data_IF_114375845625
#
_entry.id   IF_114375845625
#
_cell.length_a   1.000
_cell.length_b   1.000
_cell.length_c   1.000
_cell.angle_alpha   90.00
_cell.angle_beta   90.00
_cell.angle_gamma   90.00
#
_symmetry.space_group_name_H-M   'P 1'
#
loop_
_entity.id
_entity.type
_entity.pdbx_description
1 polymer ?
#
# COMPACT_ATOMS: atom_id res chain seq x y z
N UNK A 1 14.08 2.09 -11.76
CA UNK A 1 13.16 1.96 -10.74
C UNK A 1 12.32 3.45 -10.74
N UNK A 2 11.10 2.94 -10.46
CA UNK A 2 10.27 4.01 -11.05
C UNK A 2 10.57 5.34 -9.98
N UNK A 3 10.39 6.49 -10.18
CA UNK A 3 10.57 7.21 -9.41
C UNK A 3 9.10 7.34 -8.30
N UNK A 4 9.54 7.59 -7.28
CA UNK A 4 8.34 7.84 -5.92
C UNK A 4 8.75 8.74 -5.11
N UNK A 5 7.90 9.23 -4.18
CA UNK A 5 7.60 10.26 -3.17
C UNK A 5 7.43 9.62 -2.03
N UNK A 6 8.29 9.96 -0.84
CA UNK A 6 7.69 9.54 0.36
C UNK A 6 7.44 10.52 1.11
N UNK A 7 6.14 10.47 2.50
CA UNK A 7 5.82 11.01 3.27
C UNK A 7 5.68 10.58 4.60
N UNK A 8 6.17 11.10 5.89
CA UNK A 8 6.09 10.30 6.79
C UNK A 8 5.01 11.13 7.41
N UNK A 9 4.33 11.19 8.61
CA UNK A 9 3.70 11.82 9.72
C UNK A 9 3.64 11.24 10.83
N UNK A 10 3.83 11.73 12.07
CA UNK A 10 3.40 11.09 13.41
C UNK A 10 1.83 10.82 13.41
N UNK A 11 1.12 11.48 13.17
CA UNK A 11 -0.43 10.93 13.25
C UNK A 11 -0.93 11.71 11.96
N UNK A 12 -2.26 10.83 11.62
CA UNK A 12 -3.19 10.94 10.66
C UNK A 12 -4.75 10.93 11.17
N UNK A 13 -5.91 11.03 10.42
CA UNK A 13 -6.98 10.24 11.07
C UNK A 13 -6.90 8.88 9.98
N UNK A 14 -6.20 8.89 8.91
CA UNK A 14 -6.62 7.70 7.66
C UNK A 14 -5.39 7.80 6.61
N UNK A 15 -4.42 6.96 6.38
CA UNK A 15 -3.56 7.60 5.35
C UNK A 15 -3.94 7.34 3.81
N UNK A 16 -4.85 6.64 3.90
CA UNK A 16 -6.34 6.79 2.68
C UNK A 16 -6.90 7.90 2.70
N UNK A 17 -7.28 8.21 3.71
CA UNK A 17 -7.90 9.58 3.69
C UNK A 17 -7.37 10.84 3.23
N UNK A 18 -6.23 10.82 3.75
CA UNK A 18 -4.76 11.64 3.55
C UNK A 18 -4.32 11.97 2.25
N UNK A 19 -4.49 11.02 1.32
CA UNK A 19 -4.38 10.78 -0.21
C UNK A 19 -5.45 11.16 -0.78
N UNK A 20 -7.02 10.59 -0.46
CA UNK A 20 -7.80 10.89 -1.08
C UNK A 20 -8.28 12.49 -1.38
N UNK A 21 -8.03 13.18 -0.23
CA UNK A 21 -8.14 14.29 -0.33
C UNK A 21 -7.22 15.52 -1.06
N UNK A 22 -6.19 14.81 -0.77
CA UNK A 22 -4.98 15.73 -1.35
C UNK A 22 -3.83 14.73 -2.56
N UNK A 23 -4.68 14.06 -3.21
CA UNK A 23 -4.04 13.22 -4.47
C UNK A 23 -3.83 14.35 -5.53
N UNK A 24 -4.27 15.20 -5.44
CA UNK A 24 -4.19 16.39 -6.99
C UNK A 24 -2.76 16.52 -6.45
N UNK A 25 -2.39 17.06 -5.27
CA UNK A 25 -1.13 17.63 -5.49
C UNK A 25 -0.01 16.70 -4.94
N UNK A 26 -0.20 15.38 -5.17
CA UNK A 26 1.32 14.62 -5.26
C UNK A 26 1.07 14.33 -6.62
N UNK A 27 2.25 13.12 -7.12
CA UNK A 27 2.65 12.77 -8.21
C UNK A 27 2.40 11.00 -7.97
N UNK A 28 2.49 10.29 -8.89
CA UNK A 28 1.91 9.20 -9.15
C UNK A 28 3.02 8.35 -8.11
N UNK A 29 2.82 7.23 -7.70
CA UNK A 29 3.87 6.76 -6.79
C UNK A 29 4.39 7.09 -5.69
N UNK A 30 2.84 8.10 -4.93
CA UNK A 30 3.13 8.71 -3.93
C UNK A 30 3.15 7.95 -2.64
N UNK A 31 3.71 7.20 -1.60
CA UNK A 31 3.97 6.63 -0.54
C UNK A 31 3.60 7.28 0.79
N UNK A 32 2.54 7.15 1.42
CA UNK A 32 2.90 8.36 3.01
C UNK A 32 2.41 6.83 4.18
N UNK A 33 3.07 7.44 5.33
CA UNK A 33 3.13 6.91 6.29
C UNK A 33 2.80 7.43 7.97
N UNK A 34 2.20 6.71 8.58
CA UNK A 34 1.76 7.66 9.92
C UNK A 34 1.94 6.70 11.29
N UNK A 35 2.70 6.96 11.85
CA UNK A 35 2.81 6.28 13.36
C UNK A 35 1.67 6.15 13.90
N UNK A 36 0.75 6.84 13.54
CA UNK A 36 -0.79 6.66 14.33
C UNK A 36 -1.94 7.00 13.56
N UNK A 37 -3.04 5.98 13.67
CA UNK A 37 -4.27 6.56 12.87
C UNK A 37 -5.41 6.57 13.80
N UNK A 38 -5.73 7.59 13.73
CA UNK A 38 -7.17 7.80 14.63
C UNK A 38 -8.28 7.15 14.43
N UNK A 39 -8.84 7.43 13.29
CA UNK A 39 -9.74 6.63 12.44
C UNK A 39 -9.45 6.00 11.16
N UNK A 40 -8.40 4.91 11.59
CA UNK A 40 -7.92 3.35 10.61
C UNK A 40 -8.60 2.83 10.42
N UNK A 41 -8.76 2.37 8.80
CA UNK A 41 -10.26 1.88 8.28
C UNK A 41 -9.29 0.60 7.68
N UNK A 42 -10.83 -0.29 7.29
CA UNK A 42 -10.53 -1.92 6.60
C UNK A 42 -12.41 -1.44 5.72
N UNK A 43 -12.38 -2.36 5.01
CA UNK A 43 -13.37 -2.44 4.20
C UNK A 43 -14.33 -2.89 5.20
N UNK A 44 -15.70 -2.46 4.59
CA UNK A 44 -16.81 -2.96 5.02
C UNK A 44 -17.27 -2.06 6.43
N UNK A 45 -16.59 -0.49 6.66
CA UNK A 45 -16.52 0.32 7.75
C UNK A 45 -15.86 -0.28 8.62
N UNK A 46 -15.20 -1.23 8.93
CA UNK A 46 -14.21 -2.33 10.05
C UNK A 46 -13.12 -0.93 10.76
N UNK A 47 -12.83 -0.94 11.20
CA UNK A 47 -11.79 -0.17 12.40
C UNK A 47 -10.40 -1.24 12.00
N UNK A 48 -9.45 -0.46 11.21
CA UNK A 48 -8.04 -1.43 11.76
C UNK A 48 -7.39 -0.60 12.86
N UNK A 49 -7.62 -1.77 13.61
CA UNK A 49 -6.87 -1.97 15.34
C UNK A 49 -5.17 -1.67 15.04
N UNK A 50 -4.81 -0.19 16.08
CA UNK A 50 -3.16 -0.82 15.69
C UNK A 50 -2.93 0.12 17.19
N UNK A 51 -1.95 -0.48 18.03
CA UNK A 51 -1.07 0.35 18.90
C UNK A 51 -0.21 1.32 18.57
N UNK A 52 0.16 2.53 18.99
CA UNK A 52 1.18 3.59 18.70
C UNK A 52 2.09 2.74 17.98
N UNK A 53 2.79 3.30 17.34
CA UNK A 53 4.50 3.06 16.63
C UNK A 53 5.06 1.40 17.08
N UNK A 54 3.49 0.69 16.77
CA UNK A 54 4.11 -0.69 16.62
C UNK A 54 3.26 -1.78 15.45
N UNK A 55 2.83 -1.08 14.60
CA UNK A 55 2.31 -1.70 13.75
C UNK A 55 2.56 -0.58 12.24
N UNK A 56 3.06 -1.20 11.04
CA UNK A 56 3.23 -0.16 9.61
C UNK A 56 2.18 -0.09 9.06
N UNK A 57 1.65 1.36 8.91
CA UNK A 57 0.18 1.86 8.31
C UNK A 57 0.54 2.99 7.34
N UNK A 58 0.45 2.53 6.20
CA UNK A 58 0.69 3.51 4.75
C UNK A 58 -0.06 3.30 3.88
N UNK A 59 0.04 4.02 2.97
CA UNK A 59 -0.61 4.26 1.57
C UNK A 59 0.64 4.49 0.50
N UNK A 60 -0.36 3.73 -0.69
CA UNK A 60 0.21 4.86 -2.01
C UNK A 60 -0.83 4.82 -2.46
N UNK A 61 -0.11 5.96 -3.49
CA UNK A 61 -1.02 7.13 -4.58
C UNK A 61 -0.78 6.36 -6.06
N UNK A 62 -1.74 5.77 -6.73
CA UNK A 62 -1.67 5.12 -8.07
C UNK A 62 -2.53 6.41 -8.92
N UNK A 63 -1.70 7.19 -9.51
CA UNK A 63 -2.61 7.53 -11.25
C UNK A 63 -2.68 6.83 -12.18
N UNK A 64 -3.35 7.00 -13.35
CA UNK A 64 -3.76 6.50 -14.46
C UNK A 64 -3.79 4.66 -14.22
N UNK A 65 -4.28 4.69 -13.65
CA UNK A 65 -4.88 2.89 -13.50
C UNK A 65 -5.90 2.38 -14.37
N UNK A 66 -5.29 1.75 -15.38
CA UNK A 66 -7.03 1.37 -15.82
C UNK A 66 -7.55 0.32 -15.03
N UNK A 67 -8.71 -0.06 -15.46
CA UNK A 67 -9.89 -1.07 -14.59
C UNK A 67 -9.83 -2.43 -15.42
N UNK A 68 -9.08 -2.54 -16.16
CA UNK A 68 -8.56 -3.52 -16.40
C UNK A 68 -7.50 -4.20 -15.96
N UNK A 69 -6.43 -3.16 -15.19
CA UNK A 69 -5.44 -3.72 -14.43
C UNK A 69 -5.86 -4.49 -13.14
N UNK A 70 -6.99 -4.19 -12.26
CA UNK A 70 -7.40 -4.39 -11.33
C UNK A 70 -7.11 -5.86 -10.86
N UNK A 71 -6.72 -6.89 -11.55
CA UNK A 71 -5.95 -7.77 -11.06
C UNK A 71 -4.53 -7.89 -10.70
N UNK A 72 -4.14 -7.65 -11.78
CA UNK A 72 -2.48 -7.57 -11.89
C UNK A 72 -1.65 -6.41 -10.71
N UNK A 73 -2.81 -5.60 -10.00
CA UNK A 73 -2.47 -5.17 -9.45
C UNK A 73 -2.54 -5.50 -7.71
N UNK A 74 -3.47 -6.58 -7.53
CA UNK A 74 -3.99 -7.46 -6.90
C UNK A 74 -2.68 -8.08 -6.59
N UNK A 75 -2.06 -8.83 -7.57
CA UNK A 75 -1.08 -9.97 -7.60
C UNK A 75 0.22 -8.96 -7.20
N UNK A 76 0.51 -7.87 -7.84
CA UNK A 76 1.80 -7.23 -7.43
C UNK A 76 1.52 -6.61 -6.18
N UNK A 77 0.72 -6.46 -5.04
CA UNK A 77 0.37 -6.16 -3.84
C UNK A 77 0.44 -7.22 -3.02
N UNK A 78 0.33 -8.25 -3.50
CA UNK A 78 0.45 -9.94 -2.95
C UNK A 78 1.46 -10.07 -3.14
N UNK A 79 2.08 -10.53 -4.21
CA UNK A 79 3.25 -11.27 -4.42
C UNK A 79 4.69 -10.58 -3.63
N UNK A 80 4.20 -9.24 -3.53
CA UNK A 80 5.64 -8.33 -3.07
C UNK A 80 5.77 -8.54 -1.41
N UNK A 81 4.20 -8.49 -0.94
CA UNK A 81 4.07 -8.41 0.60
C UNK A 81 4.44 -9.99 0.94
N UNK A 82 3.99 -10.89 0.19
CA UNK A 82 4.35 -12.27 0.36
C UNK A 82 6.03 -12.30 0.56
N UNK A 83 6.22 -11.99 0.05
CA UNK A 83 7.96 -12.62 -0.63
C UNK A 83 8.52 -11.54 0.37
N UNK A 84 8.17 -10.08 0.72
CA UNK A 84 8.67 -9.10 2.43
C UNK A 84 8.53 -10.15 3.22
N UNK A 85 7.30 -10.42 3.74
CA UNK A 85 7.49 -11.39 4.68
C UNK A 85 7.88 -12.71 4.88
N UNK A 86 8.06 -13.42 4.16
CA UNK A 86 8.99 -14.69 3.82
C UNK A 86 10.65 -14.41 3.68
N UNK A 87 10.91 -13.34 3.24
CA UNK A 87 12.38 -12.92 4.28
C UNK A 87 12.45 -12.76 5.32
N UNK A 88 11.47 -12.13 6.00
CA UNK A 88 11.80 -12.23 7.50
C UNK A 88 11.16 -13.84 8.60
N UNK A 89 11.08 -14.96 7.72
CA UNK A 89 10.72 -16.28 8.10
C UNK A 89 9.32 -16.07 8.28
N UNK A 90 8.68 -15.43 8.11
CA UNK A 90 6.87 -15.36 8.36
C UNK A 90 6.49 -15.82 6.80
N UNK A 91 5.66 -17.09 7.11
CA UNK A 91 4.94 -17.47 6.40
C UNK A 91 3.67 -17.33 5.90
N UNK A 92 3.10 -16.26 5.35
CA UNK A 92 1.69 -15.87 5.14
C UNK A 92 0.97 -16.09 3.79
N UNK A 93 -0.26 -16.83 3.94
CA UNK A 93 -0.96 -16.90 2.70
C UNK A 93 -2.58 -15.58 2.39
N UNK A 94 -2.36 -15.67 1.23
CA UNK A 94 -3.51 -14.51 0.93
C UNK A 94 -5.12 -15.18 1.24
N UNK A 95 -5.80 -14.48 2.09
CA UNK A 95 -7.13 -14.46 2.26
C UNK A 95 -8.24 -13.51 1.89
N UNK A 96 -8.53 -14.14 0.73
CA UNK A 96 -9.72 -14.01 -0.09
C UNK A 96 -10.39 -12.73 0.83
N UNK A 97 -10.58 -10.97 0.77
CA UNK A 97 -10.59 -10.44 -1.16
C UNK A 97 -9.16 -9.79 -0.91
N UNK A 98 -8.65 -9.57 0.14
CA UNK A 98 -7.31 -8.29 0.36
C UNK A 98 -6.69 -8.60 1.36
N UNK A 99 -6.48 -9.58 2.47
CA UNK A 99 -5.98 -9.88 3.44
C UNK A 99 -4.79 -10.94 3.27
N UNK A 100 -3.48 -10.42 4.30
CA UNK A 100 -2.30 -11.65 4.24
C UNK A 100 -2.83 -12.36 5.90
N UNK A 101 -2.75 -13.76 5.52
CA UNK A 101 -2.84 -14.89 7.16
C UNK A 101 -1.86 -15.43 7.40
N UNK A 102 -1.63 -15.54 8.62
CA UNK A 102 -0.93 -16.77 8.78
C UNK A 102 -1.28 -17.49 10.33
N UNK A 103 -1.40 -19.15 9.37
CA UNK A 103 -2.48 -20.02 9.84
C UNK A 103 -3.74 -19.12 9.90
N UNK A 104 -4.50 -19.42 10.69
CA UNK A 104 -6.36 -18.44 10.78
C UNK A 104 -5.77 -16.85 11.72
N UNK A 105 -4.67 -16.47 11.34
CA UNK A 105 -4.76 -15.47 11.89
C UNK A 105 -4.24 -13.82 11.19
N UNK A 106 -4.83 -12.93 11.08
CA UNK A 106 -4.22 -12.15 10.13
C UNK A 106 -3.30 -11.12 10.64
N UNK A 107 -1.96 -11.22 9.70
CA UNK A 107 -1.05 -9.97 9.91
C UNK A 107 -1.19 -9.10 8.60
N UNK A 108 -1.92 -9.28 7.95
CA UNK A 108 -2.00 -7.85 7.18
C UNK A 108 -3.45 -7.43 6.64
N UNK A 109 -3.51 -6.51 6.30
CA UNK A 109 -4.50 -5.77 5.73
C UNK A 109 -4.39 -4.83 4.32
N UNK A 110 -5.35 -5.06 3.17
CA UNK A 110 -5.21 -4.38 2.37
C UNK A 110 -6.53 -3.51 2.10
N UNK A 111 -6.27 -2.24 1.88
CA UNK A 111 -7.42 -1.78 1.32
C UNK A 111 -7.44 -0.65 -0.20
N UNK A 112 -8.23 -1.11 -0.49
CA UNK A 112 -8.06 -0.41 -2.58
C UNK A 112 -9.15 0.40 -2.47
N UNK A 113 -9.09 1.65 -2.49
CA UNK A 113 -9.94 2.58 -2.56
C UNK A 113 -9.60 3.41 -4.06
N UNK A 114 -10.95 3.31 -5.34
CA UNK A 114 -10.47 3.77 -6.51
C UNK A 114 -11.78 4.86 -6.50
N UNK A 115 -10.80 6.02 -7.37
CA UNK A 115 -11.51 6.96 -7.92
C UNK A 115 -12.22 7.52 -9.28
N UNK A 116 -13.10 7.01 -9.66
CA UNK A 116 -13.21 7.32 -11.07
C UNK A 116 -13.02 8.86 -11.60
N UNK A 117 -12.19 9.12 -12.31
CA UNK A 117 -12.13 10.36 -13.11
C UNK A 117 -12.76 9.88 -14.22
N UNK A 118 -13.56 10.98 -15.36
CA UNK A 118 -14.71 10.57 -16.11
C UNK A 118 -13.84 9.93 -17.30
N UNK A 119 -12.97 9.92 -17.37
CA UNK A 119 -12.41 8.78 -18.76
C UNK A 119 -11.04 7.92 -18.60
N UNK A 120 -11.66 6.62 -18.52
CA UNK A 120 -10.66 5.30 -18.62
C UNK A 120 -9.99 5.08 -17.32
N UNK A 121 -9.04 5.90 -16.69
CA UNK A 121 -8.18 5.95 -15.96
C UNK A 121 -8.80 7.05 -14.47
N UNK A 122 -8.47 5.93 -13.49
CA UNK A 122 -8.51 6.08 -12.19
C UNK A 122 -7.54 6.09 -11.92
N UNK A 123 -7.66 6.77 -10.62
CA UNK A 123 -7.03 7.23 -8.89
C UNK A 123 -7.02 6.07 -8.09
N UNK A 124 -6.16 5.19 -7.95
CA UNK A 124 -6.54 4.49 -6.80
C UNK A 124 -5.40 4.52 -5.77
N UNK A 125 -5.71 4.34 -4.46
CA UNK A 125 -4.88 4.76 -3.26
C UNK A 125 -4.97 2.94 -2.52
N UNK A 126 -4.26 2.23 -2.33
CA UNK A 126 -4.03 1.75 -1.85
C UNK A 126 -3.42 1.40 -0.58
N UNK A 127 -4.33 0.98 1.04
CA UNK A 127 -4.27 1.16 2.13
C UNK A 127 -3.64 0.07 2.80
N UNK A 128 -2.32 -0.16 3.38
CA UNK A 128 -1.98 -0.91 4.05
C UNK A 128 -1.66 -1.21 5.45
N UNK A 129 -2.55 -1.75 5.70
CA UNK A 129 -2.01 -2.29 7.31
C UNK A 129 -1.11 -3.62 7.70
N UNK A 130 0.08 -3.37 8.02
CA UNK A 130 1.10 -4.55 8.78
C UNK A 130 0.93 -4.58 10.09
N UNK A 131 0.39 -5.74 10.58
CA UNK A 131 1.05 -5.91 12.04
C UNK A 131 2.60 -6.12 12.04
N UNK A 132 3.41 -6.00 13.21
CA UNK A 132 4.48 -5.45 13.36
C UNK A 132 4.98 -6.13 14.53
N UNK A 133 5.19 -5.47 15.32
CA UNK A 133 5.93 -5.46 17.06
C UNK A 133 4.68 -6.03 17.47
N UNK A 134 3.75 -5.80 17.41
CA UNK A 134 2.10 -5.66 18.66
C UNK A 134 2.23 -6.78 19.06
N UNK A 135 2.26 -6.95 20.22
CA UNK A 135 2.18 -8.38 21.21
C UNK A 135 0.65 -8.77 21.29
N UNK A 136 -0.53 -7.82 21.66
CA UNK A 136 -1.57 -8.05 22.15
C UNK A 136 -2.37 -7.42 21.44
N UNK A 137 -3.43 -8.10 20.74
CA UNK A 137 -4.61 -7.97 20.00
C UNK A 137 -6.07 -8.41 20.75
N UNK A 138 -6.91 -7.17 21.02
CA UNK A 138 -7.99 -7.68 21.53
C UNK A 138 -9.18 -7.72 20.42
N UNK A 139 -10.11 -8.42 20.99
CA UNK A 139 -11.09 -8.53 20.28
C UNK A 139 -11.31 -9.11 19.02
N UNK A 140 -9.57 -9.29 18.37
CA UNK A 140 -9.54 -10.08 16.62
C UNK A 140 -8.56 -10.98 16.67
N UNK A 141 -8.44 -12.12 15.72
CA UNK A 141 -8.24 -12.83 15.77
C UNK A 141 -6.42 -12.24 14.47
N UNK A 142 -5.51 -11.78 15.28
CA UNK A 142 -4.49 -11.16 14.40
C UNK A 142 -3.06 -11.83 14.94
N UNK A 143 -2.55 -11.82 14.61
CA UNK A 143 -0.65 -12.39 14.58
C UNK A 143 0.07 -10.96 14.06
N UNK A 144 0.95 -11.22 14.23
CA UNK A 144 2.25 -10.08 14.29
C UNK A 144 3.56 -10.94 13.62
N UNK A 145 4.55 -9.95 12.71
CA UNK A 145 5.92 -10.57 12.88
C UNK A 145 6.54 -10.66 14.00
N UNK A 146 6.13 -9.80 15.07
CA UNK A 146 7.16 -10.36 16.48
C UNK A 146 6.26 -11.30 17.03
N UNK A 147 5.31 -11.77 16.59
CA UNK A 147 4.80 -13.02 17.67
C UNK A 147 4.95 -14.04 16.72
N UNK A 148 5.28 -14.07 15.23
CA UNK A 148 5.42 -15.73 14.28
C UNK A 148 7.24 -15.92 14.93
N UNK A 149 8.00 -14.49 14.69
CA UNK A 149 9.71 -14.92 14.76
C UNK A 149 10.16 -14.55 15.96
N UNK A 150 9.65 -13.66 16.80
CA UNK A 150 9.99 -12.99 17.86
C UNK A 150 11.32 -12.00 17.07
N UNK A 151 10.97 -11.10 16.42
CA UNK A 151 12.02 -10.50 15.46
C UNK A 151 11.13 -9.24 16.13
N UNK A 152 11.89 -7.64 16.91
CA UNK A 152 11.20 -6.57 16.54
C UNK A 152 11.82 -5.85 15.33
N UNK A 153 11.21 -5.09 14.93
CA UNK A 153 11.86 -4.34 13.71
C UNK A 153 11.73 -2.79 13.55
N UNK A 154 12.49 -2.00 13.16
CA UNK A 154 12.23 -0.52 12.83
C UNK A 154 11.53 -0.26 11.88
N UNK A 155 10.15 0.20 12.16
CA UNK A 155 8.97 0.45 11.50
C UNK A 155 9.46 1.06 9.83
N UNK A 156 10.38 2.07 10.24
CA UNK A 156 10.59 3.04 9.07
C UNK A 156 11.76 2.04 8.16
N UNK A 157 12.49 1.08 8.60
CA UNK A 157 13.83 0.51 7.67
C UNK A 157 12.58 -0.82 6.90
N UNK A 158 11.93 -1.04 7.47
CA UNK A 158 11.16 -2.13 6.80
C UNK A 158 9.53 -0.58 6.23
N UNK A 159 9.08 -0.08 6.45
CA UNK A 159 8.68 0.75 5.02
C UNK A 159 9.26 1.16 4.08
N UNK A 160 10.24 1.38 4.04
CA UNK A 160 11.81 1.55 3.31
C UNK A 160 11.99 0.57 2.32
N UNK A 161 11.68 -0.69 2.64
CA UNK A 161 11.78 -1.92 2.11
C UNK A 161 10.76 -2.30 1.30
N UNK A 162 9.68 -2.65 1.98
CA UNK A 162 8.48 -2.39 1.54
C UNK A 162 8.31 -1.44 0.21
N UNK A 163 8.64 -0.33 -0.24
CA UNK A 163 8.44 0.39 -1.02
C UNK A 163 9.48 0.15 -2.02
N UNK A 164 10.62 0.32 -1.66
CA UNK A 164 11.93 0.05 -2.61
C UNK A 164 11.41 -1.97 -3.34
N UNK A 165 10.82 -2.70 -2.83
CA UNK A 165 10.29 -3.94 -3.06
C UNK A 165 8.94 -4.00 -3.97
N UNK A 166 8.28 -2.87 -4.20
CA UNK A 166 6.98 -3.02 -4.42
C UNK A 166 7.33 -1.79 -5.83
N UNK A 167 8.02 -0.54 -5.45
CA UNK A 167 8.56 -0.06 -6.85
C UNK A 167 9.38 -0.81 -8.04
N UNK A 168 10.56 -1.82 -7.33
CA UNK A 168 11.20 -2.66 -8.01
C UNK A 168 10.14 -3.23 -8.40
N UNK A 169 8.98 -3.98 -7.91
CA UNK A 169 8.26 -5.34 -8.96
C UNK A 169 7.19 -4.62 -10.03
N UNK A 170 6.37 -3.30 -9.41
CA UNK A 170 5.71 -2.73 -10.05
C UNK A 170 5.65 -2.65 -11.99
N UNK A 171 6.78 -2.45 -12.29
CA UNK A 171 6.98 -2.55 -13.68
C UNK A 171 6.21 -4.28 -14.34
N UNK A 172 7.10 -4.92 -13.60
CA UNK A 172 6.25 -6.46 -13.66
C UNK A 172 4.91 -6.75 -14.57
N UNK A 173 4.04 -5.61 -14.08
CA UNK A 173 2.63 -6.19 -13.58
C UNK A 173 1.68 -4.93 -13.98
N UNK A 174 1.81 -3.62 -13.97
CA UNK A 174 1.33 -2.81 -14.02
C UNK A 174 2.25 -1.49 -15.33
N UNK A 175 3.29 -1.96 -15.84
CA UNK A 175 4.00 -0.78 -16.92
C UNK A 175 3.58 -0.84 -17.75
N UNK A 176 3.20 0.10 -18.68
CA UNK A 176 3.23 0.31 -20.51
C UNK A 176 4.35 1.07 -20.58
N UNK A 177 4.54 0.19 -21.74
CA UNK A 177 5.45 1.24 -22.53
C UNK A 177 5.10 2.68 -22.59
N UNK A 178 5.43 3.74 -22.43
CA UNK A 178 4.28 5.09 -22.10
C UNK A 178 4.07 5.08 -24.40
N UNK A 179 2.50 5.42 -23.68
CA UNK A 179 2.29 6.82 -24.69
C UNK A 179 3.21 7.75 -24.17
N UNK A 180 4.18 8.05 -25.08
CA UNK A 180 4.85 8.89 -25.04
C UNK A 180 3.92 9.90 -25.95
N UNK A 181 2.83 10.41 -26.25
CA UNK A 181 2.63 11.56 -26.84
C UNK A 181 3.26 12.65 -27.00
N UNK A 182 3.99 12.18 -28.00
CA UNK A 182 5.55 13.47 -28.96
C UNK A 182 3.93 14.37 -28.73
N UNK A 183 4.27 15.68 -28.62
CA UNK A 183 3.40 17.12 -28.74
C UNK A 183 4.47 17.18 -29.69
N UNK A 184 4.36 17.18 -31.30
CA UNK A 184 4.98 17.36 -32.33
C UNK A 184 4.37 18.99 -32.05
N UNK A 185 5.31 19.80 -31.71
CA UNK A 185 4.97 21.63 -31.95
C UNK A 185 5.31 21.61 -33.40
N UNK A 186 4.41 21.34 -34.12
CA UNK A 186 4.71 21.97 -35.42
C UNK A 186 4.41 23.55 -35.65
N UNK A 187 5.87 24.27 -35.64
CA UNK A 187 6.07 25.02 -35.87
C UNK A 187 5.36 25.76 -37.04
N UNK A 188 4.48 26.16 -37.61
CA UNK A 188 3.85 26.68 -38.80
C UNK A 188 4.84 27.90 -38.92
N UNK A 189 5.73 28.25 -40.03
CA UNK A 189 6.21 29.37 -40.11
C UNK A 189 5.06 30.26 -40.28
N UNK A 190 5.36 31.73 -40.13
CA UNK A 190 5.17 32.62 -40.65
C UNK A 190 5.63 33.01 -42.01
#
# INVERSE_FOLDING_TARGET
>A
MIPYTLLEFEELTSTNDFLKENQTYFPHFTWIRADVQTQGRGQYDRTWQSNKGENLLFSVLLKQVHANDSDAMKRWIMDTMIDVLQSFGVSPHFKEPNDLYVNDQKICGILIESMSMEHVFDVVIIGIGLNVNQMLFHGINATSIKQQTGLSLHLRDLFILIVEAMAKAYPRYLWQPSSISFVSVCLQPF
#
